data_IF_724180684875
#
_entry.id   IF_724180684875
#
_cell.length_a   1.000
_cell.length_b   1.000
_cell.length_c   1.000
_cell.angle_alpha   90.00
_cell.angle_beta   90.00
_cell.angle_gamma   90.00
#
_symmetry.space_group_name_H-M   'P 1'
#
loop_
_entity.id
_entity.type
_entity.pdbx_description
1 polymer ?
#
# COMPACT_ATOMS: atom_id res chain seq x y z
N UNK A 1 21.03 -0.02 37.96
CA UNK A 1 20.20 -0.43 38.13
C UNK A 1 18.69 1.02 38.34
N UNK A 2 18.62 1.76 39.08
CA UNK A 2 18.45 3.17 39.36
C UNK A 2 18.11 3.93 37.74
N UNK A 3 18.90 4.16 36.96
CA UNK A 3 19.14 4.58 35.67
C UNK A 3 18.09 4.40 34.71
N UNK A 4 18.28 2.38 34.69
CA UNK A 4 17.32 1.58 33.85
C UNK A 4 16.43 2.03 34.86
N UNK A 5 15.55 1.97 35.53
CA UNK A 5 14.10 2.14 36.44
C UNK A 5 13.49 3.38 35.71
N UNK A 6 14.28 4.46 36.07
CA UNK A 6 14.26 5.90 36.11
C UNK A 6 13.74 6.10 34.57
N UNK A 7 14.88 5.35 32.99
CA UNK A 7 14.17 5.38 31.92
C UNK A 7 12.97 4.84 31.66
N UNK A 8 12.84 3.49 32.24
CA UNK A 8 11.35 2.53 32.07
C UNK A 8 10.74 3.21 32.56
N UNK A 9 10.27 4.24 33.42
CA UNK A 9 8.86 4.48 34.52
C UNK A 9 9.14 6.20 33.42
N UNK A 10 10.05 7.03 32.51
CA UNK A 10 9.63 7.54 31.49
C UNK A 10 8.82 7.36 30.58
N UNK A 11 9.62 6.05 30.12
CA UNK A 11 9.13 5.58 28.54
C UNK A 11 7.96 5.11 28.68
N UNK A 12 7.24 4.54 30.40
CA UNK A 12 5.78 3.97 30.28
C UNK A 12 5.01 5.41 30.24
N UNK A 13 5.47 5.92 30.90
CA UNK A 13 4.54 7.48 31.66
C UNK A 13 4.36 8.33 29.96
N UNK A 14 5.56 8.29 29.39
CA UNK A 14 4.98 9.13 27.99
C UNK A 14 4.93 8.35 26.69
N UNK A 15 4.60 6.57 26.84
CA UNK A 15 4.84 6.11 25.61
C UNK A 15 3.93 6.51 24.44
N UNK A 16 2.93 7.22 24.56
CA UNK A 16 1.79 7.33 23.68
C UNK A 16 2.12 8.53 23.23
N UNK A 17 2.86 9.71 23.99
CA UNK A 17 3.51 11.06 23.23
C UNK A 17 4.19 10.32 22.51
N UNK A 18 5.87 8.96 22.61
CA UNK A 18 6.52 9.05 21.78
C UNK A 18 5.75 8.24 20.19
N UNK A 19 4.68 7.37 21.04
CA UNK A 19 3.95 7.12 19.71
C UNK A 19 3.46 7.57 18.27
N UNK A 20 2.69 8.41 19.16
CA UNK A 20 2.40 9.81 18.26
C UNK A 20 3.31 11.03 17.34
N UNK A 21 4.41 11.04 17.99
CA UNK A 21 5.30 11.84 17.22
C UNK A 21 5.94 10.92 16.20
N UNK A 22 6.38 9.13 16.31
CA UNK A 22 6.00 8.67 15.26
C UNK A 22 5.23 8.80 13.85
N UNK A 23 4.22 8.23 14.52
CA UNK A 23 2.63 8.13 13.63
C UNK A 23 2.61 9.93 12.81
N UNK A 24 2.51 10.72 13.43
CA UNK A 24 2.99 12.27 12.87
C UNK A 24 4.04 12.04 11.78
N UNK A 25 5.09 12.06 11.96
CA UNK A 25 6.22 11.78 11.42
C UNK A 25 6.14 11.33 9.68
N UNK A 26 5.77 9.83 10.33
CA UNK A 26 5.39 8.82 9.29
C UNK A 26 3.90 9.70 8.28
N UNK A 27 2.84 10.15 9.01
CA UNK A 27 1.98 10.70 8.18
C UNK A 27 2.58 12.16 7.30
N UNK A 28 3.49 12.61 8.08
CA UNK A 28 4.06 13.36 7.08
C UNK A 28 4.68 13.29 6.08
N UNK A 29 5.40 12.50 5.84
CA UNK A 29 6.43 11.47 4.67
C UNK A 29 5.39 10.84 3.97
N UNK A 30 4.24 9.97 4.28
CA UNK A 30 3.04 9.88 3.20
C UNK A 30 2.98 10.68 2.47
N UNK A 31 2.30 11.99 2.97
CA UNK A 31 2.07 13.24 2.65
C UNK A 31 2.82 13.92 1.87
N UNK A 32 4.23 13.72 2.30
CA UNK A 32 4.94 13.99 0.93
C UNK A 32 5.16 13.18 -0.50
N UNK A 33 4.78 11.82 -0.15
CA UNK A 33 5.27 10.64 -0.89
C UNK A 33 4.41 11.04 -1.76
N UNK A 34 3.27 11.09 -1.31
CA UNK A 34 1.51 11.22 -1.90
C UNK A 34 1.20 12.82 -2.89
N UNK A 35 2.25 13.87 -2.48
CA UNK A 35 2.18 15.12 -3.20
C UNK A 35 2.36 15.08 -4.74
N UNK A 36 1.20 15.21 -5.16
CA UNK A 36 1.07 15.72 -6.60
C UNK A 36 0.85 14.37 -7.60
N UNK A 37 0.20 12.69 -6.52
CA UNK A 37 0.42 11.72 -7.62
C UNK A 37 -1.07 11.32 -7.41
N UNK A 38 -1.85 12.30 -7.49
CA UNK A 38 -3.83 11.55 -8.18
C UNK A 38 -4.13 12.03 -9.54
N UNK A 39 -3.92 10.08 -10.04
CA UNK A 39 -3.87 10.44 -11.64
C UNK A 39 -5.52 9.82 -11.29
N UNK A 40 -6.12 10.89 -12.47
CA UNK A 40 -8.16 10.79 -12.69
C UNK A 40 -7.32 9.43 -14.10
N UNK A 41 -7.93 8.76 -13.69
CA UNK A 41 -8.03 7.67 -14.54
C UNK A 41 -8.62 8.26 -16.00
N UNK A 42 -8.29 8.69 -17.00
CA UNK A 42 -8.84 9.36 -17.95
C UNK A 42 -8.94 8.32 -19.07
N UNK A 43 -9.83 8.24 -20.18
CA UNK A 43 -9.66 7.26 -21.18
C UNK A 43 -9.64 8.19 -22.51
N UNK A 44 -8.19 7.80 -23.01
CA UNK A 44 -7.71 8.67 -23.86
C UNK A 44 -8.87 8.94 -25.32
N UNK A 45 -9.05 10.03 -25.90
CA UNK A 45 -9.84 10.53 -26.66
C UNK A 45 -10.09 9.52 -28.16
N UNK A 46 -8.93 9.17 -28.47
CA UNK A 46 -8.58 7.89 -29.48
C UNK A 46 -9.28 6.67 -29.18
N UNK A 47 -9.16 6.05 -28.05
CA UNK A 47 -9.90 4.67 -27.87
C UNK A 47 -11.69 5.07 -27.66
N UNK A 48 -11.94 6.24 -26.94
CA UNK A 48 -13.16 6.41 -26.37
C UNK A 48 -14.13 6.80 -28.04
N UNK A 49 -13.15 7.10 -29.16
CA UNK A 49 -13.95 7.32 -30.31
C UNK A 49 -14.08 5.96 -30.89
N UNK A 50 -13.29 5.39 -30.77
CA UNK A 50 -13.28 3.83 -31.74
C UNK A 50 -14.22 2.80 -30.76
N UNK A 51 -14.76 3.15 -29.52
CA UNK A 51 -15.77 2.67 -28.94
C UNK A 51 -17.20 3.03 -29.62
N UNK A 52 -17.21 4.26 -29.68
CA UNK A 52 -18.50 4.70 -30.53
C UNK A 52 -18.68 4.11 -31.84
N UNK A 53 -17.50 3.71 -32.37
CA UNK A 53 -18.13 3.07 -33.56
C UNK A 53 -18.01 1.94 -34.21
N UNK A 54 -17.57 0.87 -32.77
CA UNK A 54 -18.02 -0.51 -32.75
C UNK A 54 -19.43 -0.90 -33.32
N UNK A 55 -19.49 -1.93 -34.63
CA UNK A 55 -20.73 -2.96 -35.03
C UNK A 55 -21.25 -3.32 -33.56
N UNK A 56 -22.61 -3.80 -33.79
CA UNK A 56 -23.11 -4.78 -33.25
C UNK A 56 -22.75 -5.53 -32.69
N UNK A 57 -22.44 -6.10 -33.58
CA UNK A 57 -21.91 -7.83 -32.80
C UNK A 57 -20.29 -7.46 -31.94
N UNK A 58 -19.65 -6.67 -32.52
CA UNK A 58 -18.21 -5.93 -31.59
C UNK A 58 -18.43 -5.69 -30.40
N UNK A 59 -19.65 -4.56 -30.22
CA UNK A 59 -20.08 -3.80 -28.72
C UNK A 59 -20.95 -5.05 -28.21
N UNK A 60 -21.19 -6.06 -28.54
CA UNK A 60 -21.68 -7.39 -27.83
C UNK A 60 -20.29 -7.86 -27.53
N UNK A 61 -19.18 -8.45 -27.85
CA UNK A 61 -18.25 -8.80 -27.29
C UNK A 61 -17.18 -8.17 -26.18
N UNK A 62 -17.44 -7.02 -26.87
CA UNK A 62 -16.95 -6.04 -25.68
C UNK A 62 -17.54 -5.46 -24.21
N UNK A 63 -18.51 -5.97 -24.67
CA UNK A 63 -18.90 -5.66 -22.97
C UNK A 63 -19.48 -7.10 -22.50
N UNK A 64 -19.26 -7.68 -22.67
CA UNK A 64 -18.95 -9.32 -21.69
C UNK A 64 -17.89 -9.05 -21.57
N UNK A 65 -16.62 -8.95 -22.16
CA UNK A 65 -15.18 -8.88 -21.49
C UNK A 65 -14.83 -7.84 -20.75
N UNK A 66 -15.48 -6.66 -21.33
CA UNK A 66 -15.62 -5.44 -20.33
C UNK A 66 -16.21 -5.53 -18.81
N UNK A 67 -17.04 -6.27 -18.86
CA UNK A 67 -17.85 -6.59 -17.63
C UNK A 67 -17.40 -7.60 -16.59
N UNK A 68 -16.50 -8.33 -17.48
CA UNK A 68 -15.35 -9.46 -16.57
C UNK A 68 -14.25 -8.24 -15.78
N UNK A 69 -13.68 -8.07 -16.69
CA UNK A 69 -12.45 -6.72 -15.93
C UNK A 69 -12.94 -6.18 -15.05
N UNK A 70 -14.18 -5.67 -14.97
CA UNK A 70 -15.02 -4.34 -13.82
C UNK A 70 -14.82 -5.25 -13.03
N UNK A 71 -15.17 -6.38 -12.96
CA UNK A 71 -15.45 -7.81 -11.61
C UNK A 71 -14.26 -7.78 -11.25
N UNK A 72 -12.92 -8.01 -11.82
CA UNK A 72 -11.78 -7.74 -11.50
C UNK A 72 -10.99 -6.43 -10.60
N UNK A 73 -11.44 -5.64 -11.37
CA UNK A 73 -11.28 -4.19 -10.47
C UNK A 73 -11.94 -3.88 -9.43
N UNK A 74 -13.06 -4.35 -9.61
CA UNK A 74 -14.11 -4.24 -7.79
C UNK A 74 -13.20 -5.27 -6.83
N UNK A 75 -12.31 -6.40 -7.25
CA UNK A 75 -12.12 -7.06 -6.53
C UNK A 75 -10.50 -6.85 -6.05
N UNK A 76 -9.78 -6.29 -6.93
CA UNK A 76 -8.53 -5.47 -6.29
C UNK A 76 -9.04 -4.36 -5.68
N UNK A 77 -9.63 -3.74 -5.92
CA UNK A 77 -10.10 -2.71 -4.90
C UNK A 77 -10.64 -2.59 -4.01
N UNK A 78 -11.52 -3.95 -3.21
CA UNK A 78 -11.44 -4.56 -2.07
C UNK A 78 -10.46 -5.11 -1.26
N UNK A 79 -9.07 -6.17 -1.82
CA UNK A 79 -8.31 -6.23 -1.22
C UNK A 79 -7.32 -4.85 -0.85
N UNK A 80 -7.06 -3.85 -1.62
CA UNK A 80 -6.60 -2.92 -1.00
C UNK A 80 -6.95 -1.71 0.44
N UNK A 81 -8.43 -1.61 -0.20
CA UNK A 81 -9.15 -0.97 1.28
C UNK A 81 -9.08 -1.90 1.99
N UNK A 82 -9.16 -3.85 2.29
CA UNK A 82 -9.15 -4.81 3.07
C UNK A 82 -7.41 -4.84 4.02
N UNK A 83 -6.46 -4.42 3.16
CA UNK A 83 -4.87 -4.60 3.42
C UNK A 83 -4.81 -3.33 4.51
N UNK A 84 -5.59 -1.86 3.88
CA UNK A 84 -5.43 -0.61 4.76
C UNK A 84 -5.37 -0.69 6.01
N UNK A 85 -7.20 -1.58 6.02
CA UNK A 85 -7.69 -1.78 7.15
C UNK A 85 -7.08 -2.23 8.26
N UNK A 86 -6.49 -3.48 7.50
CA UNK A 86 -6.15 -4.66 8.57
C UNK A 86 -4.44 -3.55 9.33
N UNK A 87 -4.08 -3.14 8.80
CA UNK A 87 -3.12 -2.32 9.23
C UNK A 87 -3.32 -1.37 10.50
N UNK A 88 -4.56 -0.64 10.11
CA UNK A 88 -5.05 0.30 11.16
C UNK A 88 -5.70 -1.05 12.32
N UNK A 89 -6.05 -1.69 12.15
CA UNK A 89 -6.35 -2.71 13.76
C UNK A 89 -4.94 -3.34 13.98
N UNK A 90 -4.18 -3.60 13.70
CA UNK A 90 -2.87 -3.79 14.14
C UNK A 90 -2.11 -2.53 15.13
N UNK A 91 -1.97 -1.30 14.38
CA UNK A 91 -1.68 -0.39 15.11
C UNK A 91 -2.75 0.22 16.16
N UNK A 92 -4.06 -0.20 16.13
CA UNK A 92 -4.60 0.02 17.46
C UNK A 92 -4.27 -1.00 18.63
N UNK A 93 -3.81 -2.48 18.18
CA UNK A 93 -3.75 -3.43 19.02
C UNK A 93 -2.31 -2.92 19.96
N UNK A 94 -0.88 -2.43 18.71
CA UNK A 94 0.00 -2.75 19.60
C UNK A 94 0.02 -1.80 19.91
N UNK A 95 -0.42 -0.18 20.76
CA UNK A 95 0.11 0.74 20.84
C UNK A 95 -0.21 0.37 22.38
N UNK A 96 -1.48 -0.29 23.45
CA UNK A 96 -1.44 -0.47 24.76
C UNK A 96 -0.23 -1.86 24.83
N UNK A 97 0.14 -2.05 24.44
CA UNK A 97 1.12 -3.07 24.59
C UNK A 97 2.60 -2.20 24.50
N UNK A 98 2.74 -1.46 23.89
CA UNK A 98 4.43 -0.51 24.53
C UNK A 98 4.59 -0.14 25.61
N UNK A 99 3.39 0.12 26.34
CA UNK A 99 3.17 0.41 27.90
C UNK A 99 3.99 -0.70 28.55
N UNK A 100 3.74 -1.87 27.80
CA UNK A 100 3.88 -3.01 28.76
C UNK A 100 5.54 -3.70 28.11
N UNK A 101 5.76 -3.48 27.48
CA UNK A 101 6.64 -3.66 26.40
C UNK A 101 8.11 -2.60 27.28
N UNK A 102 7.43 -1.35 27.49
CA UNK A 102 8.63 -0.72 28.02
C UNK A 102 9.09 -0.63 29.09
N UNK A 103 8.13 -1.24 29.86
CA UNK A 103 8.16 -1.93 31.88
C UNK A 103 9.47 -2.46 31.46
N UNK A 104 9.48 -3.45 30.68
CA UNK A 104 10.50 -5.01 30.72
C UNK A 104 11.98 -4.33 30.38
N UNK A 105 12.02 -3.05 30.20
CA UNK A 105 13.27 -2.41 29.73
C UNK A 105 14.34 -2.51 31.29
N UNK A 106 13.48 -2.02 32.74
CA UNK A 106 14.59 -2.24 33.47
C UNK A 106 14.56 -3.46 33.83
N UNK A 107 14.45 -4.35 33.74
CA UNK A 107 14.61 -6.12 33.66
C UNK A 107 16.35 -6.36 33.26
N UNK A 108 16.46 -7.83 33.57
CA UNK A 108 17.81 -7.73 32.73
C UNK A 108 18.12 -8.67 31.63
N UNK A 109 19.18 -8.43 31.02
CA UNK A 109 19.51 -8.58 29.63
C UNK A 109 18.44 -9.69 28.72
N UNK A 110 18.12 -10.06 29.30
CA UNK A 110 16.85 -11.46 28.83
C UNK A 110 15.29 -10.38 28.79
N UNK A 111 14.65 -10.22 29.64
CA UNK A 111 13.33 -9.20 29.43
C UNK A 111 14.02 -7.77 29.08
N UNK A 112 15.07 -7.62 29.05
CA UNK A 112 15.18 -6.10 28.11
C UNK A 112 14.73 -5.87 27.33
N UNK A 113 15.04 -7.62 26.15
CA UNK A 113 15.25 -7.34 24.69
C UNK A 113 13.82 -7.99 24.38
N UNK A 114 12.63 -8.01 25.07
CA UNK A 114 11.26 -7.93 24.83
C UNK A 114 10.58 -6.31 24.49
N UNK A 115 11.57 -5.11 24.76
CA UNK A 115 11.53 -3.46 24.47
C UNK A 115 11.73 -3.47 23.22
N UNK A 116 13.49 -4.30 22.78
CA UNK A 116 13.78 -3.91 21.53
C UNK A 116 12.82 -4.79 20.28
N UNK A 117 12.84 -5.91 20.57
CA UNK A 117 11.73 -6.54 19.66
C UNK A 117 10.35 -5.73 19.34
N UNK A 118 9.39 -5.19 20.81
CA UNK A 118 8.71 -4.50 20.37
C UNK A 118 8.85 -3.27 19.96
N UNK A 119 9.97 -2.24 19.83
CA UNK A 119 10.30 -1.46 19.07
C UNK A 119 10.57 -1.34 17.46
N UNK A 120 11.39 -2.78 17.64
CA UNK A 120 11.10 -3.22 16.13
C UNK A 120 10.00 -3.31 15.26
N UNK A 121 9.21 -3.94 15.70
CA UNK A 121 7.96 -4.72 15.50
C UNK A 121 6.65 -3.62 15.18
N UNK A 122 7.20 -2.54 16.26
CA UNK A 122 6.48 -0.96 16.21
C UNK A 122 6.81 -0.30 14.99
N UNK A 123 7.94 -0.27 14.89
CA UNK A 123 8.23 0.56 13.25
C UNK A 123 8.21 -0.15 12.42
N UNK A 124 7.95 -1.61 12.02
CA UNK A 124 7.88 -2.30 11.11
C UNK A 124 6.53 -1.74 10.78
N UNK A 125 5.37 -2.21 11.60
CA UNK A 125 3.88 -1.88 11.23
C UNK A 125 3.71 -0.40 10.66
N UNK A 126 4.50 1.11 11.22
CA UNK A 126 4.55 1.89 10.91
C UNK A 126 4.66 2.68 9.76
N UNK A 127 6.30 1.68 9.82
CA UNK A 127 6.76 2.04 8.22
C UNK A 127 6.46 1.74 7.18
N UNK A 128 5.37 0.43 7.31
CA UNK A 128 4.41 -0.09 6.42
C UNK A 128 3.32 0.76 5.63
N UNK A 129 3.26 1.98 6.37
CA UNK A 129 2.43 2.69 5.19
C UNK A 129 3.30 3.54 4.29
N UNK A 130 4.45 3.50 4.37
CA UNK A 130 5.12 4.09 3.68
C UNK A 130 5.35 3.73 2.46
N UNK A 131 5.88 2.37 2.78
CA UNK A 131 6.50 1.37 1.75
C UNK A 131 5.01 1.02 0.61
N UNK A 132 3.83 1.09 1.58
CA UNK A 132 2.22 0.87 0.65
C UNK A 132 2.27 2.08 -0.34
N UNK A 133 2.35 3.32 0.41
CA UNK A 133 2.46 4.77 -0.43
C UNK A 133 3.58 4.88 -1.57
N UNK A 134 4.72 4.45 -1.45
CA UNK A 134 6.14 3.86 -2.08
C UNK A 134 5.32 3.30 -3.61
N UNK A 135 4.86 2.02 -3.05
CA UNK A 135 4.28 1.09 -3.69
C UNK A 135 3.12 1.56 -5.02
N UNK A 136 2.11 2.68 -4.45
CA UNK A 136 1.57 3.00 -5.45
C UNK A 136 2.12 4.09 -6.40
N UNK A 137 3.14 5.09 -5.86
CA UNK A 137 3.61 6.43 -6.52
C UNK A 137 4.54 5.46 -7.62
N UNK A 138 5.43 4.27 -7.18
CA UNK A 138 5.59 3.55 -8.12
C UNK A 138 4.79 2.46 -9.56
N UNK A 139 4.38 2.03 -8.61
CA UNK A 139 2.87 1.58 -9.75
C UNK A 139 2.23 2.82 -10.75
N UNK A 140 2.40 4.04 -10.12
CA UNK A 140 1.90 5.04 -10.82
C UNK A 140 3.14 5.55 -11.79
N UNK A 141 4.32 5.77 -11.55
CA UNK A 141 5.32 5.60 -12.47
C UNK A 141 5.58 5.02 -13.60
N UNK A 142 5.01 3.53 -13.10
CA UNK A 142 5.20 2.36 -14.36
C UNK A 142 4.12 2.64 -15.13
N UNK A 143 2.79 2.52 -14.83
CA UNK A 143 2.04 3.12 -16.09
C UNK A 143 2.25 3.87 -16.74
N UNK A 144 2.87 5.59 -16.49
CA UNK A 144 3.66 6.51 -17.16
C UNK A 144 4.39 6.09 -17.96
N UNK A 145 5.12 5.48 -17.65
CA UNK A 145 6.35 4.73 -18.69
C UNK A 145 6.17 3.90 -19.73
N UNK A 146 4.93 3.51 -19.51
CA UNK A 146 4.16 2.42 -20.93
C UNK A 146 4.40 1.03 -20.40
N UNK A 147 3.66 0.22 -20.19
CA UNK A 147 3.86 -1.10 -20.98
C UNK A 147 4.26 -1.53 -22.36
N UNK A 148 5.10 -2.63 -22.49
CA UNK A 148 5.34 -2.88 -23.85
C UNK A 148 4.37 -3.17 -25.20
N UNK A 149 4.07 -2.37 -25.83
CA UNK A 149 3.25 -1.85 -26.68
C UNK A 149 3.66 -3.76 -27.52
N UNK A 150 1.93 -4.17 -27.43
CA UNK A 150 1.63 -5.37 -28.38
C UNK A 150 1.87 -4.57 -29.77
N UNK A 151 2.94 -5.19 -30.21
CA UNK A 151 3.26 -4.45 -32.06
C UNK A 151 2.54 -5.33 -33.53
N UNK A 152 1.41 -5.55 -33.32
CA UNK A 152 0.81 -6.58 -33.94
C UNK A 152 -0.16 -5.48 -34.69
N UNK A 153 -0.62 -5.62 -35.79
CA UNK A 153 -1.51 -5.02 -36.63
C UNK A 153 -3.27 -5.57 -36.63
N UNK A 154 -3.84 -5.41 -34.89
CA UNK A 154 -4.70 -6.00 -34.63
C UNK A 154 -5.80 -4.87 -34.80
N UNK A 155 -7.39 -5.73 -35.12
CA UNK A 155 -8.45 -4.28 -35.52
C UNK A 155 -8.80 -3.39 -34.06
N UNK A 156 -9.17 -2.60 -34.59
CA UNK A 156 -9.15 -1.58 -33.54
C UNK A 156 -9.99 -1.61 -32.00
N UNK A 157 -11.26 -2.37 -32.27
CA UNK A 157 -12.03 -2.82 -31.17
C UNK A 157 -10.93 -3.97 -30.24
N UNK A 158 -9.81 -4.80 -31.00
CA UNK A 158 -8.71 -5.64 -30.26
C UNK A 158 -7.68 -4.70 -29.61
N UNK A 159 -7.61 -3.77 -30.19
CA UNK A 159 -6.44 -2.64 -29.87
C UNK A 159 -7.33 -1.83 -28.15
N UNK A 160 -8.45 -1.61 -28.35
CA UNK A 160 -9.09 -0.99 -27.29
C UNK A 160 -9.10 -1.90 -26.09
N UNK A 161 -9.26 -3.40 -26.25
CA UNK A 161 -9.20 -4.42 -25.40
C UNK A 161 -8.50 -4.60 -24.64
N UNK A 162 -7.26 -4.23 -25.60
CA UNK A 162 -5.60 -4.91 -25.01
C UNK A 162 -5.15 -3.32 -23.98
N UNK A 163 -5.70 -2.27 -24.36
CA UNK A 163 -5.70 -1.58 -23.36
C UNK A 163 -6.57 -1.55 -22.23
N UNK A 164 -7.74 -1.93 -22.10
CA UNK A 164 -8.27 -2.00 -20.87
C UNK A 164 -7.57 -3.32 -20.00
N UNK A 165 -7.32 -4.13 -20.42
CA UNK A 165 -6.30 -5.10 -20.15
C UNK A 165 -5.10 -4.86 -19.46
N UNK A 166 -4.22 -3.71 -20.08
CA UNK A 166 -3.13 -3.35 -19.52
C UNK A 166 -3.35 -2.08 -18.39
N UNK A 167 -4.42 -1.99 -18.46
CA UNK A 167 -4.68 -0.86 -16.97
C UNK A 167 -5.29 -1.52 -16.17
N UNK A 168 -6.27 -2.69 -16.47
CA UNK A 168 -6.49 -3.96 -15.53
C UNK A 168 -5.26 -4.62 -14.77
N UNK A 169 -4.23 -4.94 -15.47
CA UNK A 169 -3.12 -5.79 -15.07
C UNK A 169 -2.56 -4.79 -14.16
N UNK A 170 -2.17 -3.64 -14.04
CA UNK A 170 -1.54 -2.33 -13.42
C UNK A 170 -2.29 -1.90 -12.51
N UNK A 171 -3.19 -1.98 -11.93
CA UNK A 171 -4.71 -2.03 -10.90
C UNK A 171 -4.40 -3.37 -9.88
N UNK A 172 -4.13 -4.48 -11.14
CA UNK A 172 -3.70 -5.73 -10.30
C UNK A 172 -2.24 -5.84 -9.85
N UNK A 173 -1.51 -5.52 -10.26
CA UNK A 173 0.04 -5.04 -9.56
C UNK A 173 0.54 -4.22 -8.70
N UNK A 174 -0.69 -3.04 -8.65
CA UNK A 174 -0.64 -2.33 -7.64
C UNK A 174 -0.83 -2.84 -6.57
N UNK A 175 -2.30 -3.73 -6.01
CA UNK A 175 -2.71 -4.77 -5.48
C UNK A 175 -1.16 -5.49 -4.61
N UNK A 176 -0.81 -6.40 -5.69
CA UNK A 176 0.49 -7.16 -5.38
C UNK A 176 0.96 -6.47 -4.09
N UNK A 177 1.59 -5.74 -5.14
CA UNK A 177 2.85 -4.40 -4.43
C UNK A 177 2.35 -4.42 -2.81
N UNK A 178 1.03 -3.79 -3.02
CA UNK A 178 0.71 -3.01 -1.80
C UNK A 178 0.20 -4.15 -0.41
N UNK A 179 -0.01 -5.17 -1.19
CA UNK A 179 -0.11 -6.49 -0.18
C UNK A 179 1.23 -7.44 0.03
N UNK A 180 2.34 -6.84 -0.28
CA UNK A 180 3.78 -7.19 0.03
C UNK A 180 4.98 -6.43 0.57
N UNK A 181 3.93 -5.04 1.04
CA UNK A 181 4.65 -3.96 1.34
C UNK A 181 5.30 -4.19 2.91
N UNK A 182 4.17 -5.13 3.53
CA UNK A 182 4.63 -5.54 5.00
C UNK A 182 5.98 -6.22 5.15
N UNK A 183 6.06 -7.44 4.13
CA UNK A 183 7.05 -8.02 4.12
C UNK A 183 8.39 -7.41 3.50
N UNK A 184 8.03 -6.86 3.01
CA UNK A 184 9.50 -5.72 1.80
C UNK A 184 9.93 -4.70 2.99
N UNK A 185 9.01 -4.18 4.15
CA UNK A 185 9.38 -3.29 5.27
C UNK A 185 10.11 -4.22 6.11
N UNK A 186 9.94 -5.05 6.78
CA UNK A 186 10.35 -6.03 7.85
C UNK A 186 11.86 -6.53 7.16
N UNK A 187 11.50 -6.92 6.09
CA UNK A 187 13.26 -7.14 5.54
C UNK A 187 13.92 -6.35 5.07
N UNK A 188 13.63 -4.86 4.91
CA UNK A 188 14.65 -3.66 4.40
C UNK A 188 15.10 -3.09 5.35
N UNK A 189 14.25 -3.31 6.63
CA UNK A 189 14.43 -2.83 7.82
C UNK A 189 15.56 -3.46 9.08
N UNK A 190 15.56 -5.50 8.89
CA UNK A 190 15.86 -6.12 9.40
C UNK A 190 15.15 -5.82 10.53
N UNK A 191 13.77 -5.84 10.54
CA UNK A 191 12.43 -5.38 11.78
C UNK A 191 12.02 -6.79 12.20
#
# INVERSE_FOLDING_TARGET
MLIRLGLAEWFVANNVTIMKAFFTSIGNLVGLISAGTTTQLAIDSTQADIIKGLGFGESLVMLILTALLAIIIIICGFFIIYTVYFRFLKILIIVPLGAIACSTMAGNRMVSHTMATYCKYFLSCVFEAVTMALAIVVCNAFINAGLPAFTGSYADWAQTLIYLCEMTFTIAMTVGSVKGAQTLTSKAFGL
#
